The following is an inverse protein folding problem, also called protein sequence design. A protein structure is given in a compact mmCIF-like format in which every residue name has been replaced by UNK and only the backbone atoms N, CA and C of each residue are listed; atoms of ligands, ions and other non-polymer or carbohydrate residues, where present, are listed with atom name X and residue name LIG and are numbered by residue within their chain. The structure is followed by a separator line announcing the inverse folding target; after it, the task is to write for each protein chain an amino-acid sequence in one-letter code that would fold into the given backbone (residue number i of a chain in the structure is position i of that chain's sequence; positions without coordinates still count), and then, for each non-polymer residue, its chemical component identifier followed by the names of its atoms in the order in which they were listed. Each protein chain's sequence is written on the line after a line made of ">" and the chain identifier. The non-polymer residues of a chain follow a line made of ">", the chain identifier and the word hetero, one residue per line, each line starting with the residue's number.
data_IF_542692135002
#
_entry.id   IF_542692135002
#
_cell.length_a   1.000
_cell.length_b   1.000
_cell.length_c   1.000
_cell.angle_alpha   90.00
_cell.angle_beta   90.00
_cell.angle_gamma   90.00
#
_symmetry.space_group_name_H-M   'P 1'
#
loop_
_entity.id
_entity.type
_entity.pdbx_description
1 polymer ?
#
# COMPACT_ATOMS: atom_id res chain seq x y z
N UNK A 1 15.69 10.40 -20.64
CA UNK A 1 15.38 9.31 -19.97
C UNK A 1 16.37 8.22 -19.93
N UNK A 2 16.63 7.81 -20.80
CA UNK A 2 17.38 6.20 -21.56
C UNK A 2 18.95 6.53 -20.77
N UNK A 3 19.33 8.26 -21.28
CA UNK A 3 20.62 8.49 -20.67
C UNK A 3 21.21 8.46 -19.01
N UNK A 4 20.12 8.85 -18.95
CA UNK A 4 20.03 8.99 -17.12
C UNK A 4 19.96 7.74 -16.25
N UNK A 5 19.06 6.45 -16.93
CA UNK A 5 19.32 4.89 -16.55
C UNK A 5 20.68 4.20 -16.79
N UNK A 6 20.90 4.54 -18.01
CA UNK A 6 22.35 4.39 -18.04
C UNK A 6 23.49 5.19 -17.47
N UNK A 7 23.56 5.89 -17.36
CA UNK A 7 24.31 6.64 -15.80
C UNK A 7 24.16 6.23 -14.89
N UNK A 8 23.02 6.01 -14.32
CA UNK A 8 22.79 5.38 -12.52
C UNK A 8 23.09 4.02 -12.61
N UNK A 9 23.22 3.18 -13.81
CA UNK A 9 23.63 1.76 -13.45
C UNK A 9 25.19 1.34 -14.09
N UNK A 10 25.76 2.65 -14.19
CA UNK A 10 27.44 2.69 -14.17
C UNK A 10 27.87 2.30 -12.95
N UNK A 11 29.08 1.62 -12.39
CA UNK A 11 29.42 0.97 -11.38
C UNK A 11 30.67 2.45 -10.91
N UNK A 12 31.22 3.40 -11.69
CA UNK A 12 31.29 4.63 -11.29
C UNK A 12 30.34 5.57 -10.77
N UNK A 13 29.00 5.14 -10.77
CA UNK A 13 27.80 5.75 -10.25
C UNK A 13 27.29 5.67 -8.86
N UNK A 14 28.07 4.30 -8.52
CA UNK A 14 27.78 3.93 -7.04
C UNK A 14 27.83 5.27 -5.59
N UNK A 15 28.46 5.96 -6.02
CA UNK A 15 28.65 7.13 -4.86
C UNK A 15 27.28 7.62 -4.85
N UNK A 16 26.59 7.90 -6.06
CA UNK A 16 25.39 8.40 -6.10
C UNK A 16 23.60 7.67 -5.31
N UNK A 17 24.13 6.31 -5.60
CA UNK A 17 23.24 4.77 -5.30
C UNK A 17 23.20 5.03 -3.53
N UNK A 18 24.50 5.60 -3.11
CA UNK A 18 24.57 5.39 -1.65
C UNK A 18 23.14 6.34 -0.88
N UNK A 19 22.08 5.45 -0.44
CA UNK A 19 21.30 6.40 -0.01
C UNK A 19 22.13 6.95 1.87
N UNK A 20 22.56 8.26 1.61
CA UNK A 20 23.13 8.56 3.30
C UNK A 20 21.84 8.41 4.25
N UNK A 21 22.69 7.52 4.69
CA UNK A 21 21.85 7.56 6.27
C UNK A 21 21.60 9.16 7.05
N UNK A 22 20.70 9.50 6.57
CA UNK A 22 20.47 10.42 7.26
C UNK A 22 20.31 10.71 8.31
N UNK A 23 21.24 11.33 9.48
CA UNK A 23 20.49 11.45 10.99
C UNK A 23 19.61 12.12 10.56
N UNK A 24 18.25 12.20 11.46
CA UNK A 24 17.53 13.36 11.03
C UNK A 24 18.15 15.03 11.73
N UNK A 25 19.55 14.62 12.84
CA UNK A 25 20.28 15.67 12.74
C UNK A 25 20.59 16.58 12.03
N UNK A 26 20.95 16.16 10.68
CA UNK A 26 21.55 16.60 10.10
C UNK A 26 20.63 18.17 8.93
N UNK A 27 19.52 18.26 9.14
CA UNK A 27 18.83 19.06 8.49
C UNK A 27 18.73 20.15 9.58
N UNK A 28 19.28 21.04 9.12
CA UNK A 28 18.96 22.51 9.96
C UNK A 28 17.51 22.66 9.55
N UNK A 29 16.93 23.11 10.63
CA UNK A 29 15.50 23.94 10.40
C UNK A 29 15.83 25.58 9.95
N UNK A 30 15.18 26.16 8.94
CA UNK A 30 14.49 27.06 8.14
C UNK A 30 13.70 27.39 7.95
N UNK A 31 13.33 29.02 8.71
CA UNK A 31 12.16 29.48 8.41
C UNK A 31 12.02 30.34 6.90
N UNK A 32 11.04 29.98 6.80
CA UNK A 32 10.58 30.48 5.28
C UNK A 32 11.12 29.61 3.94
N UNK A 33 11.28 28.72 4.05
CA UNK A 33 11.33 27.20 3.24
C UNK A 33 9.99 26.78 2.81
N UNK A 34 9.02 27.24 3.41
CA UNK A 34 7.61 26.70 3.26
C UNK A 34 7.10 25.39 3.87
N UNK A 35 7.96 24.94 4.31
CA UNK A 35 8.46 23.20 4.83
C UNK A 35 8.18 23.89 7.11
N UNK A 36 7.25 23.10 7.76
CA UNK A 36 7.15 23.43 8.64
C UNK A 36 7.94 22.75 9.81
N UNK A 37 9.00 22.79 10.32
CA UNK A 37 9.91 22.24 10.96
C UNK A 37 9.60 22.22 12.49
N UNK A 38 10.88 21.64 12.62
CA UNK A 38 10.64 21.04 14.62
C UNK A 38 10.93 22.62 15.15
N UNK A 39 10.41 23.32 15.85
CA UNK A 39 9.84 24.90 16.57
C UNK A 39 9.72 25.62 15.93
N UNK A 40 8.80 25.18 14.56
CA UNK A 40 7.96 26.09 13.96
C UNK A 40 6.34 26.26 13.80
N UNK A 41 5.56 26.74 14.21
CA UNK A 41 4.38 26.41 14.07
C UNK A 41 3.55 26.60 12.94
N UNK A 42 4.37 27.61 12.04
CA UNK A 42 4.38 27.82 10.66
C UNK A 42 5.10 27.77 9.13
N UNK A 43 5.22 28.22 8.43
CA UNK A 43 6.08 28.36 7.48
C UNK A 43 5.47 28.87 6.23
N UNK A 44 5.41 30.28 5.70
CA UNK A 44 4.48 30.46 4.37
C UNK A 44 5.49 30.90 3.09
N UNK A 45 6.88 30.68 3.87
CA UNK A 45 7.72 30.63 2.54
C UNK A 45 8.35 32.35 2.88
N UNK A 46 9.23 32.73 2.01
CA UNK A 46 9.77 34.22 2.19
C UNK A 46 8.40 35.55 1.93
N UNK A 47 9.21 36.39 2.76
CA UNK A 47 8.28 37.66 2.13
C UNK A 47 7.22 37.93 1.05
N UNK A 48 7.65 37.73 0.11
CA UNK A 48 6.81 37.98 -0.72
C UNK A 48 6.07 36.61 -1.05
N UNK A 49 6.05 35.78 -1.16
CA UNK A 49 5.37 34.09 -0.87
C UNK A 49 4.10 34.39 0.52
N UNK A 50 4.56 34.69 1.30
CA UNK A 50 3.67 34.80 2.85
C UNK A 50 2.75 36.14 2.20
N UNK A 51 3.25 37.55 1.56
CA UNK A 51 2.14 38.29 0.87
C UNK A 51 1.70 37.89 0.30
N UNK A 52 2.04 36.93 -0.89
CA UNK A 52 0.70 37.02 -1.62
C UNK A 52 -0.46 35.94 -1.21
N UNK A 53 -0.10 35.26 -0.17
CA UNK A 53 -1.29 34.21 0.64
C UNK A 53 -1.95 35.45 1.27
N UNK A 54 -2.68 36.46 0.86
CA UNK A 54 -3.34 37.16 2.11
C UNK A 54 -4.30 36.54 2.98
N UNK A 55 -4.07 34.83 3.57
CA UNK A 55 -4.50 34.58 4.48
C UNK A 55 -3.95 34.24 5.02
N UNK A 56 -2.63 34.53 5.16
CA UNK A 56 -1.29 34.07 5.84
C UNK A 56 -2.07 34.14 7.28
N UNK A 57 -1.63 33.63 8.09
CA UNK A 57 -1.74 33.73 9.72
C UNK A 57 -0.42 33.48 10.07
N UNK A 58 0.91 33.39 9.29
CA UNK A 58 1.99 32.90 9.55
C UNK A 58 2.90 34.46 9.58
N UNK A 59 3.78 34.86 10.52
CA UNK A 59 5.15 35.63 10.46
C UNK A 59 6.49 34.71 9.91
N UNK A 60 6.39 35.67 8.26
CA UNK A 60 7.79 34.94 7.46
C UNK A 60 8.74 35.28 8.11
N UNK A 61 9.24 35.92 9.11
CA UNK A 61 10.43 36.22 9.80
C UNK A 61 11.14 35.39 11.09
N UNK A 62 9.56 34.91 11.40
CA UNK A 62 9.83 34.03 13.24
C UNK A 62 9.12 32.76 13.15
N UNK A 63 8.28 32.25 11.66
CA UNK A 63 7.97 31.10 11.47
C UNK A 63 6.82 30.89 12.67
N UNK A 64 6.38 32.00 13.47
CA UNK A 64 5.22 31.92 14.16
C UNK A 64 4.11 32.01 13.78
N UNK A 65 2.95 32.07 14.33
CA UNK A 65 1.20 31.78 13.88
C UNK A 65 1.61 33.26 14.42
N UNK A 66 0.70 34.59 13.93
CA UNK A 66 0.49 36.05 14.28
C UNK A 66 -0.76 36.16 15.06
N UNK A 67 -0.59 37.18 15.89
CA UNK A 67 -1.64 37.43 17.05
C UNK A 67 -2.88 37.12 16.56
N UNK A 68 -3.64 36.04 17.62
CA UNK A 68 -4.93 35.82 17.53
C UNK A 68 -5.16 34.39 16.89
N UNK A 69 -3.91 34.30 16.06
CA UNK A 69 -4.19 33.26 14.77
C UNK A 69 -3.96 31.52 15.88
N UNK A 70 -4.86 30.55 15.21
CA UNK A 70 -4.46 29.34 16.13
C UNK A 70 -3.78 28.06 14.95
N UNK A 71 -4.17 28.22 13.76
CA UNK A 71 -3.66 27.70 12.46
C UNK A 71 -3.34 29.06 11.47
N UNK A 72 -2.46 28.31 10.65
CA UNK A 72 -2.66 28.71 9.24
C UNK A 72 -2.83 27.87 8.03
N UNK A 73 -2.04 26.64 7.44
CA UNK A 73 -1.85 26.05 6.43
C UNK A 73 -2.72 24.66 6.91
N UNK A 74 -4.30 24.47 6.02
CA UNK A 74 -4.30 22.87 6.21
C UNK A 74 -6.37 23.01 6.09
N UNK A 75 -7.02 21.83 5.75
CA UNK A 75 -8.27 21.74 5.43
C UNK A 75 -9.35 21.84 6.25
N UNK A 76 -8.41 22.15 8.08
CA UNK A 76 -9.67 22.49 8.80
C UNK A 76 -9.20 23.85 9.65
N UNK A 77 -8.32 24.39 8.64
CA UNK A 77 -8.16 26.15 8.91
C UNK A 77 -8.86 26.90 8.11
N UNK A 78 -9.62 28.03 8.87
CA UNK A 78 -10.20 29.27 7.94
C UNK A 78 -10.18 30.42 8.83
N UNK A 79 -9.96 31.48 7.69
CA UNK A 79 -9.56 32.74 8.87
C UNK A 79 -8.72 32.92 10.34
N UNK A 80 -7.73 32.16 9.90
CA UNK A 80 -6.48 31.54 10.91
C UNK A 80 -7.65 30.74 12.27
N UNK A 81 -8.17 30.60 12.07
CA UNK A 81 -8.47 29.90 13.44
C UNK A 81 -9.30 28.36 12.67
N UNK A 82 -9.47 27.42 13.73
CA UNK A 82 -9.79 26.00 13.40
C UNK A 82 -11.25 25.36 13.19
N UNK A 83 -11.42 24.92 12.46
CA UNK A 83 -12.67 25.04 12.09
C UNK A 83 -13.61 23.84 13.15
N UNK A 84 -14.75 24.25 13.48
CA UNK A 84 -15.06 23.48 13.98
C UNK A 84 -15.78 21.96 13.63
N UNK A 85 -15.45 21.35 15.34
CA UNK A 85 -15.68 20.11 14.94
C UNK A 85 -16.56 19.26 14.36
N UNK A 86 -16.83 18.50 13.50
CA UNK A 86 -17.45 17.81 12.81
C UNK A 86 -17.82 18.76 11.31
N UNK A 87 -17.15 19.39 11.07
CA UNK A 87 -17.07 19.96 9.94
C UNK A 87 -16.61 18.90 8.85
N UNK A 88 -17.10 19.06 7.61
CA UNK A 88 -16.32 18.03 6.77
C UNK A 88 -15.01 18.16 6.30
N UNK A 89 -13.62 17.74 6.49
CA UNK A 89 -12.36 18.19 5.76
C UNK A 89 -12.11 17.75 4.68
N UNK A 90 -12.73 16.29 4.40
CA UNK A 90 -12.64 15.53 3.20
C UNK A 90 -13.59 14.71 2.23
N UNK A 91 -14.45 14.87 1.89
CA UNK A 91 -15.55 13.83 1.16
C UNK A 91 -15.66 12.71 1.00
N UNK A 92 -16.33 12.27 0.86
CA UNK A 92 -16.13 10.79 0.42
C UNK A 92 -15.79 10.67 -1.41
N UNK A 93 -14.91 9.94 -2.00
CA UNK A 93 -14.74 10.09 -3.08
C UNK A 93 -15.58 8.56 -4.22
N UNK A 94 -15.84 7.89 -3.12
CA UNK A 94 -16.66 6.60 -4.00
C UNK A 94 -17.15 5.72 -2.91
N UNK A 95 -18.04 4.97 -3.03
CA UNK A 95 -19.34 4.09 -1.99
C UNK A 95 -18.12 3.64 -0.97
N UNK A 96 -17.14 3.16 -1.41
CA UNK A 96 -16.50 2.55 -0.32
C UNK A 96 -15.35 3.12 0.29
N UNK A 97 -15.39 4.68 0.06
CA UNK A 97 -15.08 5.51 0.63
C UNK A 97 -15.64 6.09 1.83
N UNK A 98 -14.85 6.79 2.88
CA UNK A 98 -15.32 7.51 3.80
C UNK A 98 -15.06 8.93 4.24
N UNK A 99 -16.36 10.21 4.68
CA UNK A 99 -15.56 10.94 4.79
C UNK A 99 -14.89 11.26 5.77
N UNK A 100 -13.54 11.96 6.40
CA UNK A 100 -13.25 13.22 7.18
C UNK A 100 -13.42 14.24 7.49
N UNK A 101 -13.76 14.68 8.80
CA UNK A 101 -14.25 15.69 9.89
C UNK A 101 -13.25 16.21 10.56
N UNK A 102 -13.08 17.16 10.84
CA UNK A 102 -12.37 18.34 11.84
C UNK A 102 -12.45 18.18 13.14
N UNK A 103 -11.26 17.90 13.73
CA UNK A 103 -11.50 17.46 15.09
C UNK A 103 -11.94 18.97 16.28
N UNK A 104 -11.62 20.44 15.84
CA UNK A 104 -11.79 21.11 16.18
C UNK A 104 -10.56 21.82 16.94
N UNK A 105 -9.57 21.01 16.77
CA UNK A 105 -8.41 21.56 17.38
C UNK A 105 -7.08 21.02 16.69
N UNK A 106 -6.36 21.19 14.95
CA UNK A 106 -6.29 21.16 14.69
C UNK A 106 -6.49 21.40 12.65
N UNK A 107 -5.54 22.07 12.19
CA UNK A 107 -5.47 22.64 11.01
C UNK A 107 -5.37 21.71 9.87
N UNK A 108 -4.97 20.56 10.19
CA UNK A 108 -4.47 19.18 9.48
C UNK A 108 -6.09 18.06 9.47
N UNK A 109 -6.34 17.85 8.55
CA UNK A 109 -7.56 16.65 8.81
C UNK A 109 -7.33 15.46 8.79
N UNK A 110 -7.77 14.66 9.53
CA UNK A 110 -7.42 13.15 9.45
C UNK A 110 -7.17 12.96 9.01
N UNK A 111 -6.62 11.15 8.69
CA UNK A 111 -5.98 10.14 8.08
C UNK A 111 -6.72 9.83 7.01
N UNK A 112 -6.77 9.23 5.39
CA UNK A 112 -7.46 8.91 5.07
C UNK A 112 -8.25 7.51 5.47
N UNK A 113 -9.64 7.31 6.00
CA UNK A 113 -10.09 6.10 6.25
C UNK A 113 -11.31 6.14 4.83
N UNK A 114 -11.13 4.34 4.63
CA UNK A 114 -11.98 3.80 3.91
C UNK A 114 -13.01 2.42 4.34
N UNK A 115 -13.85 2.19 3.88
CA UNK A 115 -14.58 1.06 4.15
C UNK A 115 -13.71 -0.57 4.42
N UNK A 116 -14.20 -1.14 4.91
CA UNK A 116 -13.19 -2.35 5.28
C UNK A 116 -13.11 -2.91 3.80
N UNK A 117 -11.91 -3.37 3.31
CA UNK A 117 -11.65 -4.21 2.06
C UNK A 117 -12.43 -5.66 2.41
N UNK A 118 -13.08 -6.21 1.56
CA UNK A 118 -14.49 -7.05 1.27
C UNK A 118 -15.65 -6.84 1.75
N UNK A 119 -15.81 -5.31 1.80
CA UNK A 119 -16.93 -4.95 2.01
C UNK A 119 -18.16 -4.90 0.80
N UNK A 120 -19.30 -5.38 0.57
CA UNK A 120 -19.85 -5.90 -0.80
C UNK A 120 -20.29 -4.11 -1.10
N UNK A 121 -20.33 -3.65 -2.51
CA UNK A 121 -20.83 -2.79 -3.11
C UNK A 121 -21.33 -3.05 -4.56
N UNK A 122 -21.60 -1.52 -5.19
CA UNK A 122 -22.37 -2.02 -6.05
C UNK A 122 -23.82 -2.69 -6.56
N UNK A 123 -24.44 -2.63 -5.43
CA UNK A 123 -25.55 -3.86 -5.04
C UNK A 123 -25.42 -4.78 -4.93
N UNK A 124 -24.28 -5.29 -4.00
CA UNK A 124 -23.56 -6.82 -3.55
C UNK A 124 -23.37 -7.24 -4.80
N UNK A 125 -22.38 -6.35 -5.68
CA UNK A 125 -21.90 -7.51 -7.01
C UNK A 125 -20.41 -7.91 -6.79
N UNK A 126 -19.92 -7.05 -5.91
CA UNK A 126 -18.59 -6.19 -6.08
C UNK A 126 -18.04 -5.83 -4.84
N UNK A 127 -16.86 -5.89 -4.45
CA UNK A 127 -16.37 -5.46 -3.61
C UNK A 127 -15.53 -4.73 -3.26
N UNK A 128 -15.42 -3.89 -2.07
CA UNK A 128 -14.63 -2.33 -1.72
C UNK A 128 -12.96 -3.05 -1.75
N UNK A 129 -11.92 -2.58 -2.37
CA UNK A 129 -10.68 -2.53 -2.09
C UNK A 129 -10.35 -0.67 -2.02
N UNK A 130 -9.43 -0.65 -1.40
CA UNK A 130 -8.74 0.77 -0.53
C UNK A 130 -9.57 1.78 -1.07
N UNK A 131 -10.37 1.98 -0.68
CA UNK A 131 -11.43 3.12 -0.93
C UNK A 131 -11.94 3.05 -2.13
N UNK A 132 -12.16 2.02 -2.97
CA UNK A 132 -13.10 2.06 -4.42
C UNK A 132 -13.46 0.17 -4.29
N UNK A 133 -14.90 0.64 -5.22
CA UNK A 133 -15.76 -0.28 -5.25
C UNK A 133 -14.96 -1.05 -6.97
N UNK A 134 -14.80 -2.24 -6.92
CA UNK A 134 -13.96 -2.93 -8.19
C UNK A 134 -14.93 -3.39 -8.66
N UNK A 135 -15.10 -3.10 -9.48
CA UNK A 135 -16.96 -3.00 -10.68
C UNK A 135 -16.38 -3.44 -11.83
N UNK A 136 -16.40 -4.59 -12.60
CA UNK A 136 -16.27 -5.34 -13.16
C UNK A 136 -17.19 -4.24 -14.61
N UNK A 137 -18.26 -3.85 -13.89
CA UNK A 137 -19.03 -2.60 -15.20
C UNK A 137 -18.30 -1.46 -15.01
N UNK A 138 -17.75 -0.66 -14.55
CA UNK A 138 -17.07 0.24 -14.44
C UNK A 138 -15.97 0.45 -15.07
N UNK A 139 -15.76 -1.04 -15.13
CA UNK A 139 -14.55 -1.30 -16.03
C UNK A 139 -14.19 -1.35 -17.48
N UNK A 140 -15.64 -1.98 -17.70
CA UNK A 140 -16.20 -1.96 -19.13
C UNK A 140 -16.53 -0.28 -19.47
N UNK A 141 -16.99 0.33 -18.87
CA UNK A 141 -17.45 1.55 -18.70
C UNK A 141 -16.31 2.67 -19.05
N UNK A 142 -14.87 2.68 -18.28
CA UNK A 142 -14.71 3.38 -18.47
C UNK A 142 -13.39 2.62 -19.62
N UNK A 143 -13.45 1.86 -20.51
CA UNK A 143 -12.50 1.35 -21.44
C UNK A 143 -13.79 1.26 -22.98
N UNK A 144 -14.90 1.24 -22.50
CA UNK A 144 -15.81 1.02 -23.81
C UNK A 144 -16.81 2.61 -24.01
N UNK A 145 -16.90 2.95 -22.84
CA UNK A 145 -17.64 4.05 -22.94
C UNK A 145 -18.91 3.59 -22.07
N UNK A 146 -20.25 4.59 -21.96
CA UNK A 146 -21.30 4.43 -21.56
C UNK A 146 -22.06 3.09 -22.25
N UNK A 147 -23.11 2.29 -21.30
CA UNK A 147 -23.58 0.97 -21.97
C UNK A 147 -22.88 -0.09 -22.13
N UNK A 148 -21.49 -0.21 -21.97
CA UNK A 148 -21.03 -1.35 -21.99
C UNK A 148 -21.27 -2.16 -20.58
N UNK A 149 -21.34 -3.00 -20.78
CA UNK A 149 -21.53 -4.25 -19.46
C UNK A 149 -20.46 -5.18 -19.41
N UNK A 150 -20.65 -5.53 -18.02
CA UNK A 150 -19.27 -6.96 -17.96
C UNK A 150 -19.88 -8.40 -18.38
N UNK A 151 -19.04 -8.77 -19.17
CA UNK A 151 -19.38 -9.77 -19.79
C UNK A 151 -20.25 -10.94 -19.26
N UNK A 152 -21.39 -11.84 -19.41
CA UNK A 152 -21.71 -13.03 -19.12
C UNK A 152 -20.33 -13.91 -18.88
N UNK A 153 -20.99 -15.08 -17.85
CA UNK A 153 -19.84 -16.23 -17.71
C UNK A 153 -19.65 -16.95 -19.38
N UNK A 154 -20.94 -17.19 -20.35
CA UNK A 154 -20.41 -17.65 -21.39
C UNK A 154 -19.52 -16.74 -22.28
N UNK A 155 -19.42 -15.14 -22.36
CA UNK A 155 -18.02 -15.21 -22.77
C UNK A 155 -16.95 -15.29 -22.68
N UNK A 156 -16.83 -15.08 -21.18
CA UNK A 156 -15.81 -15.64 -20.57
C UNK A 156 -15.11 -16.77 -20.48
N UNK A 157 -16.21 -17.89 -20.36
CA UNK A 157 -16.01 -19.26 -20.64
C UNK A 157 -16.02 -19.82 -22.47
N UNK A 158 -15.96 -19.01 -23.45
CA UNK A 158 -15.67 -19.33 -24.76
C UNK A 158 -14.53 -18.73 -25.27
N UNK A 159 -14.39 -17.26 -24.96
CA UNK A 159 -13.33 -16.49 -24.98
C UNK A 159 -11.73 -16.82 -24.24
N UNK A 160 -11.31 -16.96 -22.99
CA UNK A 160 -10.87 -16.88 -22.10
C UNK A 160 -10.12 -18.47 -22.36
N UNK A 161 -10.91 -19.37 -22.96
CA UNK A 161 -10.42 -20.78 -23.62
C UNK A 161 -9.71 -21.10 -24.36
N UNK A 162 -9.73 -19.93 -25.37
CA UNK A 162 -9.08 -19.88 -26.66
C UNK A 162 -7.93 -20.10 -26.73
N UNK A 163 -6.70 -19.77 -25.73
CA UNK A 163 -5.24 -19.22 -25.65
C UNK A 163 -4.84 -18.68 -26.47
N UNK A 164 -5.12 -17.59 -26.85
CA UNK A 164 -5.11 -16.21 -28.29
C UNK A 164 -4.99 -15.15 -27.85
N UNK A 165 -5.02 -14.13 -28.91
CA UNK A 165 -5.23 -12.98 -28.73
C UNK A 165 -6.74 -12.60 -28.33
N UNK A 166 -8.00 -13.93 -28.51
CA UNK A 166 -9.21 -13.35 -28.32
C UNK A 166 -9.62 -13.39 -26.68
N UNK A 167 -8.47 -14.61 -26.48
CA UNK A 167 -8.83 -14.80 -24.71
C UNK A 167 -7.68 -15.38 -24.30
N UNK A 168 -7.43 -15.18 -23.16
CA UNK A 168 -5.89 -15.82 -23.10
C UNK A 168 -5.61 -15.47 -20.85
N UNK A 169 -5.03 -15.97 -20.14
CA UNK A 169 -4.53 -15.37 -18.76
C UNK A 169 -3.12 -14.50 -18.86
N UNK A 170 -2.58 -14.39 -19.53
CA UNK A 170 -1.30 -13.73 -19.55
C UNK A 170 -0.48 -13.93 -21.07
N UNK A 171 0.94 -13.36 -20.98
CA UNK A 171 1.81 -13.68 -22.59
C UNK A 171 3.27 -14.35 -21.38
N UNK A 172 3.77 -14.99 -21.98
CA UNK A 172 4.90 -15.68 -21.50
C UNK A 172 6.09 -15.77 -22.47
N UNK A 173 7.06 -16.65 -22.87
CA UNK A 173 7.88 -16.43 -23.43
C UNK A 173 7.51 -17.51 -24.94
N UNK A 174 6.55 -18.50 -24.55
CA UNK A 174 6.58 -19.36 -25.40
C UNK A 174 5.09 -18.65 -26.00
N UNK A 175 4.58 -17.51 -25.96
CA UNK A 175 3.11 -17.01 -26.00
C UNK A 175 1.89 -16.70 -25.75
N UNK A 176 0.67 -17.29 -25.47
CA UNK A 176 -0.34 -17.13 -24.56
C UNK A 176 -0.24 -17.74 -23.73
N UNK A 177 -0.64 -17.53 -22.44
CA UNK A 177 -1.00 -18.63 -21.24
C UNK A 177 -2.51 -18.94 -21.33
N UNK A 178 -2.49 -20.15 -21.38
CA UNK A 178 -4.02 -20.70 -20.84
C UNK A 178 -4.72 -20.61 -19.76
N UNK A 179 -5.94 -20.13 -19.96
CA UNK A 179 -6.54 -19.94 -18.49
C UNK A 179 -6.88 -21.32 -17.88
N UNK A 180 -6.94 -21.78 -16.45
CA UNK A 180 -7.80 -22.54 -15.83
C UNK A 180 -9.27 -22.62 -15.89
N UNK A 181 -9.90 -23.83 -16.33
CA UNK A 181 -11.23 -23.32 -16.25
C UNK A 181 -11.60 -22.39 -15.01
N UNK A 182 -10.80 -22.67 -14.08
CA UNK A 182 -11.79 -22.15 -13.10
C UNK A 182 -11.30 -20.24 -12.74
N UNK A 183 -10.61 -20.24 -13.81
CA UNK A 183 -9.70 -18.75 -13.88
C UNK A 183 -9.96 -17.84 -14.96
N UNK A 184 -11.03 -18.61 -15.90
CA UNK A 184 -11.68 -17.82 -16.81
C UNK A 184 -12.13 -16.22 -16.85
N UNK A 185 -13.00 -16.42 -15.40
CA UNK A 185 -13.01 -14.82 -15.95
C UNK A 185 -12.04 -13.77 -14.78
N UNK A 186 -10.73 -14.15 -14.82
CA UNK A 186 -9.80 -13.61 -14.03
C UNK A 186 -8.77 -13.02 -14.94
N UNK A 187 -8.96 -13.65 -16.47
CA UNK A 187 -7.95 -13.46 -17.72
C UNK A 187 -8.59 -12.17 -18.57
N UNK A 188 -8.08 -12.40 -19.77
CA UNK A 188 -8.65 -11.38 -20.68
C UNK A 188 -9.76 -10.41 -20.07
N UNK A 189 -10.21 -8.96 -19.69
CA UNK A 189 -11.26 -8.53 -19.46
C UNK A 189 -12.08 -8.19 -20.95
N UNK A 190 -13.63 -9.10 -20.69
CA UNK A 190 -14.73 -8.89 -21.82
C UNK A 190 -15.75 -8.10 -21.08
N UNK A 191 -16.57 -7.49 -22.12
CA UNK A 191 -17.52 -7.34 -22.07
C UNK A 191 -18.52 -7.07 -22.96
N UNK A 192 -19.66 -7.06 -22.10
CA UNK A 192 -20.97 -7.18 -23.44
C UNK A 192 -21.19 -5.88 -23.60
N UNK A 193 -21.09 -5.81 -25.25
CA UNK A 193 -21.65 -4.61 -25.89
C UNK A 193 -22.66 -4.63 -26.92
N UNK A 194 -23.86 -3.39 -26.56
CA UNK A 194 -24.88 -3.52 -26.76
C UNK A 194 -24.97 -2.20 -27.86
N UNK A 195 -24.36 -1.33 -28.47
CA UNK A 195 -23.83 -0.01 -29.10
C UNK A 195 -23.92 -1.15 -30.53
N UNK A 196 -24.24 -0.27 -31.33
CA UNK A 196 -24.17 -0.02 -32.73
C UNK A 196 -22.94 0.46 -33.30
N UNK A 197 -22.30 1.22 -32.92
CA UNK A 197 -20.76 2.10 -32.99
C UNK A 197 -19.68 0.85 -32.80
N UNK A 198 -18.82 1.42 -33.92
CA UNK A 198 -17.89 -0.02 -33.66
C UNK A 198 -17.10 1.15 -32.73
N UNK A 199 -16.19 0.11 -31.85
CA UNK A 199 -15.33 0.08 -30.98
C UNK A 199 -13.96 0.96 -31.85
N UNK A 200 -13.81 1.93 -31.57
CA UNK A 200 -12.23 2.70 -32.29
C UNK A 200 -11.49 3.27 -31.27
N UNK A 201 -10.28 2.16 -30.75
CA UNK A 201 -9.62 2.11 -29.68
C UNK A 201 -7.92 2.56 -30.78
N UNK A 202 -7.07 3.48 -30.29
CA UNK A 202 -5.90 3.57 -30.97
C UNK A 202 -4.95 2.10 -30.84
N UNK A 203 -4.37 2.14 -31.57
CA UNK A 203 -3.46 1.36 -31.31
C UNK A 203 -3.87 0.17 -30.24
N UNK A 204 -5.03 -1.01 -30.78
CA UNK A 204 -5.65 -1.68 -29.97
C UNK A 204 -7.00 -2.54 -31.38
N UNK A 205 -6.29 -4.15 -31.38
CA UNK A 205 -7.48 -4.67 -31.55
C UNK A 205 -8.87 -4.71 -31.09
N UNK A 206 -9.66 -4.66 -31.71
CA UNK A 206 -10.91 -4.65 -31.49
C UNK A 206 -11.59 -6.41 -31.61
N UNK A 207 -11.59 -7.37 -30.60
CA UNK A 207 -12.51 -8.58 -31.00
C UNK A 207 -13.61 -8.31 -30.77
N UNK A 208 -14.80 -8.65 -31.77
CA UNK A 208 -15.87 -9.28 -31.11
C UNK A 208 -16.63 -10.64 -31.54
N UNK A 209 -17.22 -10.70 -30.73
CA UNK A 209 -18.09 -12.51 -31.21
C UNK A 209 -19.58 -12.26 -30.23
N UNK A 210 -20.27 -13.03 -30.94
CA UNK A 210 -21.58 -13.32 -31.06
C UNK A 210 -21.79 -14.87 -30.05
N UNK A 211 -21.56 -14.35 -29.03
CA UNK A 211 -22.04 -16.07 -27.92
C UNK A 211 -23.33 -15.61 -27.30
N UNK A 212 -24.52 -16.86 -27.65
CA UNK A 212 -25.74 -17.37 -27.06
C UNK A 212 -26.16 -15.54 -27.11
N UNK A 213 -26.51 -14.86 -28.40
CA UNK A 213 -27.17 -13.62 -28.45
C UNK A 213 -26.46 -12.36 -27.55
N UNK A 214 -24.73 -12.15 -26.90
CA UNK A 214 -24.34 -11.54 -26.38
C UNK A 214 -23.00 -10.74 -27.57
N UNK A 215 -23.01 -10.01 -27.55
CA UNK A 215 -22.12 -9.63 -28.22
C UNK A 215 -20.96 -9.13 -27.30
N UNK A 216 -19.69 -10.01 -27.12
CA UNK A 216 -18.72 -10.02 -26.16
C UNK A 216 -17.59 -9.44 -27.18
N UNK A 217 -17.26 -8.46 -26.28
CA UNK A 217 -16.14 -7.50 -26.45
C UNK A 217 -14.65 -7.53 -25.70
N UNK A 218 -13.97 -8.19 -26.28
CA UNK A 218 -12.16 -7.59 -25.90
C UNK A 218 -10.95 -6.61 -27.01
N UNK A 219 -10.45 -6.54 -26.04
CA UNK A 219 -9.32 -5.44 -26.74
C UNK A 219 -7.80 -6.13 -26.94
N UNK A 220 -7.47 -6.34 -28.09
CA UNK A 220 -5.87 -7.03 -27.77
C UNK A 220 -4.72 -5.30 -28.08
N UNK A 221 -4.00 -5.11 -27.35
CA UNK A 221 -2.57 -4.46 -27.28
C UNK A 221 -1.49 -4.88 -27.38
N UNK A 222 -0.65 -4.30 -28.38
CA UNK A 222 0.67 -4.79 -28.63
C UNK A 222 1.76 -4.74 -27.30
N UNK A 223 2.46 -6.12 -27.24
CA UNK A 223 3.47 -6.00 -26.08
C UNK A 223 3.88 -4.83 -25.67
N UNK A 224 4.00 -4.88 -24.19
CA UNK A 224 4.59 -3.25 -23.95
C UNK A 224 3.99 -2.17 -24.05
N UNK A 225 2.66 -1.84 -24.57
CA UNK A 225 2.31 -0.87 -24.44
C UNK A 225 1.65 0.17 -23.17
N UNK A 226 1.68 1.30 -22.74
CA UNK A 226 1.79 0.99 -21.59
C UNK A 226 -0.04 1.10 -20.86
N UNK A 227 -0.64 0.75 -21.88
CA UNK A 227 -2.05 0.93 -21.72
C UNK A 227 -2.40 -0.51 -21.50
N UNK A 228 -1.87 -1.52 -22.09
CA UNK A 228 -2.67 -2.78 -21.66
C UNK A 228 -2.69 -3.67 -20.89
N UNK A 229 -2.42 -3.25 -19.63
CA UNK A 229 -3.05 -2.93 -18.49
C UNK A 229 -4.84 -3.05 -18.54
N UNK A 230 -4.98 -2.32 -19.07
CA UNK A 230 -6.67 -2.48 -19.12
C UNK A 230 -7.43 -3.44 -19.58
N UNK A 231 -6.33 -4.52 -20.24
CA UNK A 231 -7.62 -5.14 -21.29
C UNK A 231 -7.27 -6.64 -20.32
N UNK A 232 -6.91 -6.80 -19.37
CA UNK A 232 -6.95 -7.51 -18.17
C UNK A 232 -8.05 -7.47 -16.78
N UNK A 233 -9.19 -8.05 -16.50
CA UNK A 233 -9.86 -7.96 -15.36
C UNK A 233 -8.38 -7.76 -14.47
N UNK A 234 -9.29 -6.52 -13.98
CA UNK A 234 -8.97 -5.61 -12.60
C UNK A 234 -8.65 -6.78 -11.16
N UNK A 235 -7.28 -6.72 -10.51
CA UNK A 235 -7.40 -7.33 -9.63
C UNK A 235 -8.43 -7.12 -8.47
N UNK A 236 -9.22 -7.97 -7.69
CA UNK A 236 -10.25 -7.53 -6.47
C UNK A 236 -11.27 -7.91 -7.54
N UNK A 237 -12.05 -7.79 -8.81
CA UNK A 237 -13.13 -8.09 -9.14
C UNK A 237 -13.39 -9.42 -9.02
N UNK A 238 -14.82 -9.83 -8.49
CA UNK A 238 -15.54 -11.07 -8.23
C UNK A 238 -15.59 -11.87 -9.44
N UNK A 239 -15.30 -13.26 -9.05
CA UNK A 239 -15.14 -14.05 -9.97
C UNK A 239 -15.88 -15.57 -9.43
N UNK A 240 -16.92 -15.55 -8.36
CA UNK A 240 -17.48 -16.43 -7.61
C UNK A 240 -17.97 -15.93 -6.33
N UNK A 241 -18.22 -16.89 -6.08
CA UNK A 241 -19.00 -17.30 -4.58
C UNK A 241 -17.43 -16.86 -3.58
N UNK A 242 -17.45 -15.98 -3.28
CA UNK A 242 -16.39 -15.33 -2.13
C UNK A 242 -14.65 -15.34 -2.69
N UNK A 243 -15.07 -15.32 -3.70
CA UNK A 243 -13.82 -15.71 -4.86
C UNK A 243 -13.51 -14.12 -5.73
N UNK A 244 -12.28 -13.57 -5.50
CA UNK A 244 -11.89 -12.51 -6.54
C UNK A 244 -10.26 -13.00 -7.48
N UNK A 245 -10.18 -12.00 -8.53
CA UNK A 245 -8.91 -12.19 -9.44
C UNK A 245 -8.09 -11.81 -8.66
N UNK A 246 -7.11 -12.28 -8.57
CA UNK A 246 -5.46 -11.87 -8.20
C UNK A 246 -4.35 -13.05 -9.06
N UNK A 247 -3.75 -12.02 -9.87
CA UNK A 247 -2.85 -12.36 -11.04
C UNK A 247 -3.64 -13.35 -11.66
N UNK A 248 -4.44 -13.00 -12.52
CA UNK A 248 -4.89 -13.60 -13.70
C UNK A 248 -5.84 -14.91 -13.17
N UNK A 249 -5.82 -15.09 -11.75
CA UNK A 249 -6.22 -16.33 -10.94
C UNK A 249 -7.35 -15.83 -10.27
N UNK A 250 -8.86 -17.30 -10.36
CA UNK A 250 -9.75 -16.82 -9.45
C UNK A 250 -9.71 -17.63 -8.06
N UNK A 251 -9.22 -16.82 -6.98
CA UNK A 251 -8.83 -16.76 -5.63
C UNK A 251 -9.74 -16.99 -4.75
N UNK A 252 -9.67 -17.69 -3.54
CA UNK A 252 -10.68 -16.75 -2.42
C UNK A 252 -10.17 -15.85 -1.49
N UNK A 253 -11.61 -15.22 -1.62
CA UNK A 253 -11.42 -13.52 -1.03
C UNK A 253 -10.85 -13.61 0.46
N UNK A 254 -10.89 -14.63 1.51
CA UNK A 254 -10.52 -14.92 2.54
C UNK A 254 -9.01 -14.43 2.97
N UNK A 255 -8.47 -13.63 2.18
CA UNK A 255 -7.03 -12.83 2.97
C UNK A 255 -7.50 -11.80 3.00
N UNK A 256 -8.36 -11.07 2.63
CA UNK A 256 -8.94 -9.80 2.79
C UNK A 256 -9.07 -9.77 4.19
N UNK A 257 -9.18 -11.04 4.60
CA UNK A 257 -9.91 -10.51 6.34
C UNK A 257 -11.07 -9.86 6.68
N UNK A 258 -12.18 -9.74 5.74
CA UNK A 258 -13.18 -8.60 6.10
C UNK A 258 -14.17 -9.69 7.27
N UNK A 259 -14.32 -8.76 8.32
CA UNK A 259 -14.77 -9.29 9.38
C UNK A 259 -15.31 -8.55 9.76
N UNK A 260 -16.69 -7.46 9.23
CA UNK A 260 -17.35 -6.63 9.21
C UNK A 260 -18.71 -7.34 9.35
N UNK A 261 -19.40 -7.56 10.42
CA UNK A 261 -21.45 -8.07 10.59
C UNK A 261 -22.12 -6.73 10.69
N UNK A 262 -23.07 -6.72 9.97
CA UNK A 262 -23.90 -5.89 10.61
C UNK A 262 -24.13 -5.22 11.76
N UNK A 263 -24.37 -6.12 12.57
CA UNK A 263 -24.64 -6.41 13.95
C UNK A 263 -23.45 -5.70 14.77
N UNK A 264 -21.84 -6.12 14.21
CA UNK A 264 -21.04 -5.09 14.74
C UNK A 264 -21.01 -3.51 15.15
N UNK A 265 -21.68 -2.82 13.72
CA UNK A 265 -22.07 -1.37 14.00
C UNK A 265 -23.39 -1.29 14.21
N UNK A 266 -24.25 -2.19 14.70
CA UNK A 266 -25.72 -2.01 15.61
C UNK A 266 -26.35 -1.94 13.99
N UNK A 267 -26.75 -2.38 13.44
CA UNK A 267 -26.72 -1.74 11.74
C UNK A 267 -27.03 -0.67 11.64
N UNK A 268 -25.82 0.39 12.37
CA UNK A 268 -26.33 1.63 11.87
C UNK A 268 -25.23 2.43 11.42
N UNK A 269 -23.94 1.93 10.81
CA UNK A 269 -22.93 2.05 10.54
C UNK A 269 -21.70 0.89 9.76
N UNK A 270 -20.70 1.22 9.06
CA UNK A 270 -19.85 0.29 8.45
C UNK A 270 -18.68 0.20 8.89
N UNK A 271 -17.94 -0.45 9.11
CA UNK A 271 -16.19 -1.07 9.45
C UNK A 271 -15.08 -0.15 8.65
N UNK A 272 -14.54 0.78 9.19
CA UNK A 272 -13.26 1.59 8.49
C UNK A 272 -12.33 0.30 8.47
N UNK A 273 -11.21 0.69 7.47
CA UNK A 273 -9.82 -0.04 7.37
C UNK A 273 -8.66 -0.27 9.13
N UNK A 274 -9.49 0.14 9.67
CA UNK A 274 -8.98 0.25 11.23
C UNK A 274 -10.34 -1.09 11.97
N UNK A 275 -10.99 -1.62 11.38
CA UNK A 275 -11.90 -2.19 11.67
C UNK A 275 -12.89 -1.35 12.59
N UNK A 276 -12.69 -0.01 12.76
CA UNK A 276 -13.82 0.45 14.29
C UNK A 276 -14.97 0.52 13.31
N UNK A 277 -16.11 1.17 13.93
CA UNK A 277 -17.31 1.55 13.49
C UNK A 277 -17.17 3.09 13.20
N UNK A 278 -17.50 3.24 11.83
CA UNK A 278 -18.03 4.51 11.34
C UNK A 278 -19.78 4.61 11.06
N UNK A 279 -20.35 5.24 11.80
CA UNK A 279 -21.51 5.15 12.46
C UNK A 279 -21.83 6.22 11.40
N UNK A 280 -23.49 5.75 10.86
CA UNK A 280 -24.06 7.03 10.17
C UNK A 280 -24.18 8.13 10.88
N UNK A 281 -25.19 9.15 10.13
CA UNK A 281 -25.12 10.16 10.86
C UNK A 281 -26.66 10.18 11.84
N UNK A 282 -26.49 10.88 12.63
CA UNK A 282 -27.25 10.99 14.22
C UNK A 282 -26.64 9.55 15.03
N UNK A 283 -25.91 8.42 14.60
CA UNK A 283 -25.46 7.85 16.16
C UNK A 283 -23.62 7.93 16.22
N UNK A 284 -23.13 7.87 17.48
CA UNK A 284 -21.93 8.32 17.80
C UNK A 284 -21.05 6.94 17.59
N UNK A 285 -19.52 6.72 17.42
CA UNK A 285 -19.28 5.87 18.07
C UNK A 285 -18.85 6.01 19.20
N UNK A 286 -17.92 4.75 19.46
CA UNK A 286 -17.70 3.69 18.82
C UNK A 286 -18.35 2.18 18.02
N UNK A 287 -19.65 2.29 18.79
CA UNK A 287 -20.37 0.92 18.25
C UNK A 287 -21.83 1.39 17.41
N UNK A 288 -22.14 2.28 17.32
CA UNK A 288 -23.37 3.53 16.74
C UNK A 288 -24.49 2.47 17.18
N UNK A 289 -24.55 2.55 18.69
CA UNK A 289 -25.26 2.17 19.29
C UNK A 289 -26.54 3.40 20.15
N UNK A 290 -26.14 4.24 20.25
CA UNK A 290 -26.31 5.72 20.89
C UNK A 290 -26.60 6.70 20.06
N UNK A 291 -27.60 7.52 19.63
CA UNK A 291 -27.75 8.74 19.38
C UNK A 291 -27.88 10.23 19.52
N UNK A 292 -27.70 10.98 18.63
CA UNK A 292 -27.84 12.24 19.08
C UNK A 292 -27.96 13.04 17.92
N UNK A 293 -29.14 13.86 17.31
CA UNK A 293 -29.83 13.99 16.08
C UNK A 293 -29.05 15.33 14.94
N UNK A 294 -27.80 15.97 16.00
CA UNK A 294 -27.02 16.93 15.73
C UNK A 294 -25.82 16.47 15.33
N UNK A 295 -25.77 14.83 15.27
CA UNK A 295 -24.46 14.14 15.27
C UNK A 295 -24.18 13.49 13.49
N UNK A 296 -23.36 14.17 12.85
CA UNK A 296 -23.01 14.21 11.54
C UNK A 296 -22.17 13.05 11.17
N UNK A 297 -22.37 11.67 12.25
CA UNK A 297 -21.58 10.70 11.61
C UNK A 297 -20.06 10.68 11.91
N UNK A 298 -19.38 9.51 11.32
CA UNK A 298 -18.11 9.24 11.69
C UNK A 298 -17.53 8.19 12.63
N UNK A 299 -16.30 7.99 12.89
CA UNK A 299 -15.87 7.02 13.62
C UNK A 299 -14.73 8.02 14.72
N UNK A 300 -14.49 6.59 15.49
CA UNK A 300 -13.37 7.42 16.43
C UNK A 300 -12.18 7.59 15.76
N UNK A 301 -11.93 7.53 14.46
CA UNK A 301 -10.65 7.57 13.68
C UNK A 301 -10.60 9.04 12.71
N UNK A 302 -12.35 9.03 12.49
CA UNK A 302 -12.87 9.98 11.25
C UNK A 302 -12.67 11.61 11.73
N UNK A 303 -11.93 12.02 13.29
CA UNK A 303 -11.76 13.18 13.85
C UNK A 303 -13.39 13.74 14.64
N UNK A 304 -14.71 13.51 14.02
CA UNK A 304 -15.71 13.30 15.10
C UNK A 304 -16.32 12.24 15.74
N UNK A 305 -15.61 12.39 16.95
CA UNK A 305 -16.07 11.11 17.73
C UNK A 305 -16.88 11.85 19.23
N UNK A 306 -17.76 11.50 20.43
CA UNK A 306 -18.41 12.17 21.25
C UNK A 306 -16.92 12.81 22.25
N UNK A 307 -17.18 14.00 22.89
CA UNK A 307 -16.16 14.39 23.98
C UNK A 307 -16.39 13.42 25.02
N UNK A 308 -14.87 13.25 25.47
CA UNK A 308 -15.25 12.20 26.83
C UNK A 308 -15.93 12.80 27.74
N UNK A 309 -17.29 12.31 28.00
CA UNK A 309 -18.09 12.65 29.12
C UNK A 309 -17.28 12.03 30.53
N UNK A 310 -16.56 12.70 31.50
CA UNK A 310 -15.74 12.69 32.17
C UNK A 310 -16.45 10.93 32.76
N UNK A 311 -15.60 9.80 32.97
CA UNK A 311 -16.54 8.96 33.45
C UNK A 311 -15.58 9.13 34.74
N UNK A 312 -16.81 9.49 35.99
CA UNK A 312 -16.34 9.62 37.47
C UNK A 312 -16.50 7.56 37.63
N UNK A 313 -14.96 7.96 38.19
CA UNK A 313 -14.49 6.33 38.86
C UNK A 313 -14.39 5.04 38.30
N UNK A 314 -13.08 4.95 37.53
CA UNK A 314 -12.88 3.65 37.53
C UNK A 314 -10.97 4.14 37.18
N UNK A 315 -10.07 4.10 38.36
CA UNK A 315 -8.99 3.56 38.26
C UNK A 315 -7.73 4.71 37.04
N UNK A 316 -6.94 5.43 37.79
CA UNK A 316 -5.94 5.62 37.27
C UNK A 316 -4.92 4.74 36.48
N UNK A 317 -4.92 5.22 35.00
CA UNK A 317 -3.85 5.59 34.05
C UNK A 317 -3.76 6.50 33.36
N UNK A 318 -3.40 7.37 33.80
CA UNK A 318 -2.53 8.87 32.68
C UNK A 318 -1.77 8.28 31.78
N UNK A 319 -2.10 7.95 30.37
CA UNK A 319 -1.25 7.95 29.51
C UNK A 319 -1.51 9.16 28.62
N UNK A 320 -0.67 10.15 29.50
CA UNK A 320 0.15 10.85 28.77
C UNK A 320 0.92 10.47 27.17
N UNK A 321 0.08 11.04 26.22
CA UNK A 321 0.60 10.68 25.00
C UNK A 321 2.16 11.18 25.42
N UNK A 322 3.15 10.94 25.82
CA UNK A 322 4.13 11.39 25.03
C UNK A 322 4.39 11.11 23.39
N UNK A 323 4.99 11.97 22.50
CA UNK A 323 5.02 11.71 20.79
C UNK A 323 5.97 10.40 20.93
N UNK A 324 5.60 9.74 20.64
CA UNK A 324 6.51 8.14 20.46
C UNK A 324 7.31 8.57 19.22
N UNK A 325 8.50 9.53 18.84
CA UNK A 325 8.77 9.30 17.39
C UNK A 325 9.75 7.94 18.42
N UNK A 326 9.06 6.66 17.69
CA UNK A 326 10.07 5.38 17.69
C UNK A 326 10.95 4.98 17.43
N UNK A 327 12.00 5.91 18.51
CA UNK A 327 13.70 5.83 18.27
C UNK A 327 13.48 4.30 18.33
N UNK A 328 14.48 3.39 17.45
CA UNK A 328 14.52 1.87 18.05
C UNK A 328 15.12 1.94 18.99
N UNK A 329 15.09 0.31 19.15
CA UNK A 329 15.30 0.11 21.04
C UNK A 329 16.98 0.30 20.58
N UNK A 330 17.47 0.60 21.79
CA UNK A 330 18.80 1.03 21.34
C UNK A 330 19.86 -0.89 21.68
N UNK A 331 20.10 -1.06 20.67
CA UNK A 331 21.02 -2.12 20.77
C UNK A 331 21.79 -2.33 21.96
N UNK A 332 21.51 -2.88 23.10
CA UNK A 332 22.38 -2.97 24.02
C UNK A 332 23.48 -3.89 23.67
N UNK A 333 24.80 -3.78 24.50
CA UNK A 333 26.18 -3.25 23.32
C UNK A 333 26.88 -4.84 22.73
N UNK A 334 25.82 -5.46 21.91
CA UNK A 334 26.32 -6.32 21.12
C UNK A 334 27.54 -6.45 20.26
N UNK A 335 27.78 -4.64 19.92
CA UNK A 335 29.20 -4.14 19.51
C UNK A 335 30.80 -4.81 20.70
N UNK A 336 30.59 -4.73 21.87
CA UNK A 336 31.56 -5.05 22.73
C UNK A 336 31.89 -6.63 22.27
N UNK A 337 30.86 -7.80 21.82
CA UNK A 337 30.99 -8.77 21.94
C UNK A 337 31.73 -9.29 20.73
N UNK A 338 31.50 -8.11 19.42
CA UNK A 338 32.17 -8.52 18.05
C UNK A 338 33.69 -8.61 17.94
N UNK A 339 34.44 -7.82 18.69
CA UNK A 339 35.73 -8.52 19.16
C UNK A 339 36.50 -9.26 19.43
N UNK A 340 35.45 -9.22 20.67
CA UNK A 340 35.67 -10.88 21.21
C UNK A 340 35.65 -12.36 20.53
N UNK A 341 34.50 -12.39 19.60
CA UNK A 341 34.23 -13.36 19.04
C UNK A 341 35.11 -13.53 17.81
N UNK A 342 35.59 -12.23 17.15
CA UNK A 342 36.52 -12.28 16.49
C UNK A 342 37.99 -12.90 16.48
N UNK A 343 38.33 -12.53 17.89
CA UNK A 343 39.53 -13.12 18.63
C UNK A 343 39.50 -14.52 18.86
N UNK A 344 38.22 -14.83 19.29
CA UNK A 344 37.95 -16.68 18.93
C UNK A 344 37.90 -17.29 18.10
N UNK A 345 37.77 -16.64 17.23
CA UNK A 345 37.46 -17.56 15.59
C UNK A 345 39.40 -17.43 15.08
N UNK A 346 40.32 -16.32 15.00
CA UNK A 346 41.44 -16.46 15.02
C UNK A 346 41.54 -17.40 15.80
N UNK A 347 41.91 -17.49 17.66
CA UNK A 347 42.58 -18.56 18.06
C UNK A 347 42.01 -20.07 17.35
N UNK A 348 40.58 -20.13 16.87
CA UNK A 348 40.46 -21.62 16.55
C UNK A 348 40.62 -21.87 15.40
N UNK A 349 41.21 -21.01 14.65
CA UNK A 349 41.83 -21.12 13.50
C UNK A 349 43.18 -21.48 13.42
N UNK A 350 44.30 -20.69 14.42
CA UNK A 350 45.45 -21.26 14.62
C UNK A 350 45.37 -22.41 15.53
N UNK A 351 44.47 -22.54 16.08
CA UNK A 351 44.53 -24.19 16.42
C UNK A 351 44.66 -25.32 15.87
N UNK A 352 43.32 -24.99 14.87
CA UNK A 352 43.62 -25.94 13.79
C UNK A 352 44.26 -26.34 12.70
N UNK A 353 45.06 -24.76 12.40
CA UNK A 353 46.21 -24.84 11.40
C UNK A 353 47.58 -25.68 12.60
N UNK A 354 47.71 -25.17 13.68
CA UNK A 354 48.46 -26.17 14.66
C UNK A 354 47.57 -27.21 14.27
N UNK A 355 46.92 -27.74 14.48
CA UNK A 355 46.32 -29.36 14.40
C UNK A 355 46.81 -29.91 13.14
N UNK A 356 46.34 -29.02 12.69
CA UNK A 356 47.36 -30.06 10.87
C UNK A 356 48.55 -30.38 10.27
N UNK A 357 49.22 -28.78 10.91
CA UNK A 357 50.69 -29.26 10.75
C UNK A 357 51.04 -30.50 11.59
N UNK A 358 50.47 -30.29 12.84
CA UNK A 358 50.97 -31.30 14.04
C UNK A 358 51.30 -32.83 13.47
N UNK A 359 49.62 -32.96 12.91
CA UNK A 359 49.01 -34.01 11.99
C UNK A 359 50.09 -34.52 10.61
N UNK A 360 50.23 -33.26 10.02
CA UNK A 360 50.98 -33.36 8.77
C UNK A 360 52.57 -34.10 9.26
N UNK A 361 53.18 -33.32 10.33
CA UNK A 361 54.52 -34.15 11.10
C UNK A 361 54.51 -35.50 11.16
N UNK A 362 53.27 -35.78 11.96
CA UNK A 362 52.93 -37.99 12.32
C UNK A 362 53.11 -38.50 10.59
N UNK A 363 52.68 -37.63 9.85
CA UNK A 363 52.50 -38.37 8.74
C UNK A 363 53.46 -38.61 8.03
N UNK A 364 54.74 -37.72 8.00
CA UNK A 364 55.92 -37.52 7.29
C UNK A 364 57.19 -38.23 8.23
N UNK A 365 56.86 -38.75 9.16
CA UNK A 365 57.48 -39.19 10.37
C UNK A 365 57.09 -40.98 10.01
N UNK A 366 55.49 -41.34 9.89
CA UNK A 366 55.58 -42.91 9.72
C UNK A 366 55.74 -43.15 8.44
N UNK A 367 55.48 -42.02 7.33
CA UNK A 367 56.39 -42.25 5.69
C UNK A 367 57.74 -42.76 5.87
N UNK A 368 58.74 -42.47 6.43
CA UNK A 368 60.38 -42.77 7.05
C UNK A 368 60.53 -43.97 7.58
N UNK A 369 60.00 -44.22 8.28
CA UNK A 369 60.32 -45.44 8.80
C UNK A 369 59.80 -46.42 8.00
N UNK A 370 58.70 -46.71 7.13
CA UNK A 370 58.48 -47.60 6.14
C UNK A 370 59.11 -47.54 4.76
N UNK A 371 60.22 -46.20 4.77
CA UNK A 371 61.04 -46.51 3.57
C UNK A 371 62.35 -47.55 4.03
N UNK A 372 62.66 -47.18 5.08
CA UNK A 372 63.87 -47.60 5.66
C UNK A 372 63.63 -49.42 6.04
N UNK A 373 62.46 -49.77 6.31
CA UNK A 373 62.76 -51.31 6.04
C UNK A 373 62.41 -52.43 4.48
N UNK A 374 62.26 -51.73 3.38
CA UNK A 374 62.47 -52.61 2.10
C UNK A 374 63.47 -52.49 1.75
N UNK A 375 65.01 -52.06 2.35
CA UNK A 375 65.83 -51.64 1.16
C UNK A 375 67.29 -52.43 2.25
N UNK A 376 66.73 -53.88 2.31
CA UNK A 376 67.68 -54.63 3.32
C UNK A 376 67.62 -55.96 3.09
N UNK A 377 67.00 -56.85 1.64
CA UNK A 377 67.48 -58.04 1.62
C UNK A 377 68.49 -58.67 0.97
N UNK A 378 69.75 -59.42 1.17
CA UNK A 378 70.31 -59.93 0.11
C UNK A 378 69.76 -60.58 -0.96
N UNK A 379 70.42 -60.29 -1.99
CA UNK A 379 70.54 -61.28 -3.19
C UNK A 379 71.80 -62.22 -3.40
N UNK A 380 71.86 -63.60 -3.56
CA UNK A 380 72.44 -63.79 -4.03
C UNK A 380 73.14 -63.92 -5.07
#
# INVERSE_FOLDING_TARGET
>A
MEDFATFISNPKSQCLQNQPHLDPSYKSVVCGNGQVEQGEQCDCGNAEDCAANLNSCCDHTTCTLTVGSTCDIGECCKNCQYLAKGEICRPSSDECDLPEYCNGSSATCQDNFFIQNGHPCGENQWLCLNGSCISGIKQCVDLFGEGADFGPEECYAHLNSKTDQSGNCGSGPSGYIQCKTKDLQCGKLICEYKKEEIINIPNATAIYANINGHICVALDFPHDFIISKKMWVKEGTVCGNNKVCKNKECVDAGYLNYDCTPGKCNERGVCNNKKNCHCNPSYLPPNCETSDDAWTGGSVDSGNFPPQVAAGLASSERRYIENVYHSKPTRWPFFLLIPFFIILCLLIAALVKVYFQRNKWRTEEYTSDEQLESESEPRE
#
